data_IF_462933300523
#
_entry.id   IF_462933300523
#
_cell.length_a   1.000
_cell.length_b   1.000
_cell.length_c   1.000
_cell.angle_alpha   90.00
_cell.angle_beta   90.00
_cell.angle_gamma   90.00
#
_symmetry.space_group_name_H-M   'P 1'
#
loop_
_entity.id
_entity.type
_entity.pdbx_description
1 polymer ?
#
# COMPACT_ATOMS: atom_id res chain seq x y z
N UNK A 1 44.14 -5.84 -21.58
CA UNK A 1 42.70 -5.90 -21.02
C UNK A 1 43.12 -5.09 -19.48
N UNK A 2 43.97 -5.32 -18.70
CA UNK A 2 43.79 -4.53 -17.45
C UNK A 2 44.05 -3.18 -17.69
N UNK A 3 44.94 -2.58 -18.55
CA UNK A 3 45.16 -1.14 -18.82
C UNK A 3 44.19 -0.29 -18.78
N UNK A 4 42.83 -0.93 -19.54
CA UNK A 4 41.90 -0.36 -19.95
C UNK A 4 40.60 -0.46 -18.63
N UNK A 5 41.14 -1.37 -17.64
CA UNK A 5 39.92 -1.55 -17.12
C UNK A 5 40.42 -0.62 -15.59
N UNK A 6 41.77 -0.21 -15.63
CA UNK A 6 42.72 0.93 -14.59
C UNK A 6 41.79 2.01 -15.51
N UNK A 7 41.78 2.59 -16.46
CA UNK A 7 41.59 4.04 -16.66
C UNK A 7 40.02 4.58 -16.22
N UNK A 8 39.80 2.70 -17.01
CA UNK A 8 37.71 3.28 -16.58
C UNK A 8 37.90 3.88 -15.33
N UNK A 9 37.89 3.05 -14.20
CA UNK A 9 38.44 2.98 -12.66
C UNK A 9 38.50 4.77 -12.48
N UNK A 10 39.59 4.91 -13.09
CA UNK A 10 40.01 6.11 -12.57
C UNK A 10 38.91 7.61 -12.86
N UNK A 11 39.02 7.47 -14.18
CA UNK A 11 37.79 8.15 -14.70
C UNK A 11 36.69 8.11 -13.97
N UNK A 12 36.10 7.15 -13.40
CA UNK A 12 34.68 7.06 -12.65
C UNK A 12 35.03 7.43 -11.09
N UNK A 13 36.04 6.68 -10.53
CA UNK A 13 36.60 7.65 -9.19
C UNK A 13 36.69 9.02 -9.31
N UNK A 14 37.51 10.08 -10.50
CA UNK A 14 37.52 11.32 -10.56
C UNK A 14 36.54 12.18 -10.82
N UNK A 15 35.13 11.36 -11.90
CA UNK A 15 33.93 11.94 -11.95
C UNK A 15 33.18 11.84 -10.32
N UNK A 16 33.12 10.43 -9.77
CA UNK A 16 32.36 10.74 -8.29
C UNK A 16 33.03 12.11 -7.34
N UNK A 17 34.22 11.86 -7.34
CA UNK A 17 35.35 12.96 -6.11
C UNK A 17 34.93 14.42 -6.61
N UNK A 18 34.81 14.78 -8.15
CA UNK A 18 34.05 15.86 -8.65
C UNK A 18 32.78 16.36 -8.54
N UNK A 19 31.97 14.99 -8.67
CA UNK A 19 30.13 15.79 -8.48
C UNK A 19 30.19 15.69 -6.69
N UNK A 20 31.16 15.05 -6.24
CA UNK A 20 30.78 15.09 -4.34
C UNK A 20 31.37 16.27 -4.27
N UNK A 21 32.95 17.26 -4.59
CA UNK A 21 33.33 18.41 -4.58
C UNK A 21 32.30 19.29 -5.19
N UNK A 22 31.60 19.36 -5.74
CA UNK A 22 30.57 20.49 -6.40
C UNK A 22 29.51 20.29 -5.43
N UNK A 23 28.72 19.10 -5.00
CA UNK A 23 28.07 18.48 -4.17
C UNK A 23 27.94 19.65 -2.81
N UNK A 24 29.27 19.63 -2.02
CA UNK A 24 30.03 20.05 -1.29
C UNK A 24 30.13 21.70 -0.80
N UNK A 25 30.57 22.13 -2.33
CA UNK A 25 30.54 23.83 -2.52
C UNK A 25 29.16 24.15 -2.83
N UNK A 26 28.56 23.70 -3.70
CA UNK A 26 26.87 24.29 -4.10
C UNK A 26 25.70 23.62 -2.41
N UNK A 27 25.87 22.91 -2.02
CA UNK A 27 25.11 22.70 -0.35
C UNK A 27 25.18 23.87 0.37
N UNK A 28 23.92 24.88 0.12
CA UNK A 28 23.83 26.05 1.07
C UNK A 28 23.50 25.56 2.47
N UNK A 29 22.96 24.34 2.65
CA UNK A 29 23.10 23.63 3.89
C UNK A 29 23.12 22.08 3.82
N UNK A 30 25.04 21.79 4.47
CA UNK A 30 25.07 20.21 4.27
C UNK A 30 24.62 19.06 5.28
N UNK A 31 23.87 19.85 6.34
CA UNK A 31 23.43 19.08 7.23
C UNK A 31 21.91 18.76 6.84
N UNK A 32 21.25 17.12 7.23
CA UNK A 32 20.39 17.26 6.81
C UNK A 32 19.18 17.77 7.69
N UNK A 33 18.46 18.44 7.34
CA UNK A 33 17.24 18.88 8.40
C UNK A 33 16.72 18.37 8.60
N UNK A 34 16.94 17.99 10.22
CA UNK A 34 15.97 17.34 10.98
C UNK A 34 14.45 17.84 11.26
N UNK A 35 13.94 18.01 10.50
CA UNK A 35 12.45 18.54 10.94
C UNK A 35 11.97 17.59 11.15
N UNK A 36 11.29 17.65 12.06
CA UNK A 36 10.11 16.76 13.31
C UNK A 36 9.12 16.95 12.42
N UNK A 37 8.45 16.07 12.66
CA UNK A 37 6.92 15.58 12.35
C UNK A 37 6.43 16.75 13.17
N UNK A 38 5.32 17.65 12.14
CA UNK A 38 4.78 18.68 12.87
C UNK A 38 3.81 18.42 13.91
N UNK A 39 3.85 18.43 15.16
CA UNK A 39 3.13 18.40 16.39
C UNK A 39 3.00 19.84 17.06
N UNK A 40 2.46 21.10 16.62
CA UNK A 40 2.78 22.11 16.86
C UNK A 40 3.93 22.76 18.35
N UNK A 41 4.83 22.00 17.50
CA UNK A 41 6.24 22.44 19.17
C UNK A 41 6.13 21.23 19.46
N UNK A 42 5.62 20.06 19.69
CA UNK A 42 5.56 19.15 20.62
C UNK A 42 6.71 18.22 19.81
N UNK A 43 7.68 17.79 20.17
CA UNK A 43 8.47 16.39 20.21
C UNK A 43 7.21 14.79 19.95
N UNK A 44 7.66 14.14 19.20
CA UNK A 44 7.05 12.87 19.06
C UNK A 44 7.47 12.37 20.10
N UNK A 45 5.68 11.77 20.65
CA UNK A 45 5.94 10.69 22.07
C UNK A 45 5.80 9.44 21.42
N UNK A 46 5.65 8.75 20.03
CA UNK A 46 5.03 7.56 19.88
C UNK A 46 6.08 7.35 18.68
N UNK A 47 6.88 5.99 18.47
CA UNK A 47 7.70 5.80 17.41
C UNK A 47 6.82 5.64 15.96
N UNK A 48 7.01 6.12 14.55
CA UNK A 48 6.54 6.67 13.25
C UNK A 48 5.75 5.06 13.06
N UNK A 49 6.13 4.31 13.43
CA UNK A 49 5.46 2.29 13.17
C UNK A 49 4.86 2.16 14.08
N UNK A 50 4.18 3.02 14.76
CA UNK A 50 3.17 2.87 16.10
C UNK A 50 1.90 2.08 15.86
N UNK A 51 0.76 1.19 16.29
CA UNK A 51 0.03 0.52 15.71
C UNK A 51 -1.16 1.45 16.74
N UNK A 52 -1.46 2.17 15.22
CA UNK A 52 -2.95 3.07 15.91
C UNK A 52 -3.75 2.66 15.72
N UNK A 53 -4.43 2.09 16.32
CA UNK A 53 -5.88 1.17 16.42
C UNK A 53 -6.49 0.22 15.30
N UNK A 54 -6.26 -0.90 15.63
CA UNK A 54 -6.96 -2.08 14.97
C UNK A 54 -8.45 -1.96 14.32
N UNK A 55 -9.09 -0.69 14.34
CA UNK A 55 -10.47 -0.64 13.94
C UNK A 55 -10.24 -0.38 12.18
N UNK A 56 -9.12 -0.12 11.65
CA UNK A 56 -9.08 -0.35 9.95
C UNK A 56 -9.19 -1.35 9.47
N UNK A 57 -8.56 -2.36 10.45
CA UNK A 57 -8.37 -3.55 10.15
C UNK A 57 -9.87 -4.58 9.41
N UNK A 58 -10.41 -4.14 10.11
CA UNK A 58 -11.62 -4.98 10.14
C UNK A 58 -12.78 -4.52 8.70
N UNK A 59 -12.65 -3.24 8.89
CA UNK A 59 -13.25 -2.55 7.41
C UNK A 59 -12.40 -2.93 5.90
N UNK A 60 -11.41 -3.06 6.10
CA UNK A 60 -10.15 -3.43 4.89
C UNK A 60 -10.48 -4.53 4.86
N UNK A 61 -10.58 -5.65 5.44
CA UNK A 61 -10.84 -7.12 4.80
C UNK A 61 -12.75 -7.42 4.64
N UNK A 62 -13.41 -7.08 5.30
CA UNK A 62 -14.43 -6.78 4.82
C UNK A 62 -14.44 -6.47 3.30
N UNK A 63 -14.62 -4.89 2.87
CA UNK A 63 -14.04 -4.59 1.73
C UNK A 63 -13.41 -5.71 0.65
N UNK A 64 -12.15 -5.92 1.16
CA UNK A 64 -11.30 -7.21 0.36
C UNK A 64 -12.29 -8.23 -0.14
N UNK A 65 -12.74 -8.47 0.64
CA UNK A 65 -13.43 -9.65 0.24
C UNK A 65 -15.12 -9.46 -0.33
N UNK A 66 -15.51 -8.03 -0.30
CA UNK A 66 -16.46 -7.57 -1.41
C UNK A 66 -15.97 -7.18 -3.13
N UNK A 67 -14.24 -7.02 -3.03
CA UNK A 67 -14.07 -6.43 -4.07
C UNK A 67 -13.71 -7.52 -5.08
N UNK A 68 -13.18 -9.09 -4.38
CA UNK A 68 -12.86 -10.02 -4.81
C UNK A 68 -13.93 -11.10 -5.16
N UNK A 69 -15.37 -10.53 -4.36
CA UNK A 69 -16.43 -10.99 -5.06
C UNK A 69 -16.61 -10.29 -6.53
N UNK A 70 -16.61 -9.01 -6.70
CA UNK A 70 -16.78 -8.49 -7.97
C UNK A 70 -15.95 -8.65 -9.17
N UNK A 71 -14.65 -9.56 -8.91
CA UNK A 71 -14.05 -10.51 -9.95
C UNK A 71 -14.83 -11.60 -10.28
N UNK A 72 -15.47 -12.10 -9.52
CA UNK A 72 -16.06 -13.47 -9.81
C UNK A 72 -17.31 -12.92 -10.22
N UNK A 73 -18.00 -12.08 -10.23
CA UNK A 73 -18.86 -10.96 -11.23
C UNK A 73 -18.85 -11.29 -12.58
N UNK A 74 -17.77 -10.94 -13.00
CA UNK A 74 -17.16 -10.74 -14.91
C UNK A 74 -17.23 -11.76 -15.19
N UNK A 75 -16.82 -12.69 -15.01
CA UNK A 75 -16.87 -14.39 -15.97
C UNK A 75 -18.49 -14.50 -15.83
N UNK A 76 -19.09 -14.55 -14.69
CA UNK A 76 -20.21 -15.09 -14.52
C UNK A 76 -21.51 -14.21 -15.57
N UNK A 77 -21.04 -12.77 -15.44
CA UNK A 77 -22.02 -12.02 -16.54
C UNK A 77 -21.86 -12.43 -18.13
N UNK A 78 -20.87 -13.30 -18.48
CA UNK A 78 -20.86 -13.85 -19.64
C UNK A 78 -21.33 -14.95 -19.77
N UNK A 79 -21.09 -15.98 -18.61
CA UNK A 79 -21.64 -17.67 -19.04
C UNK A 79 -22.98 -17.64 -18.74
N UNK A 80 -23.56 -16.31 -18.04
CA UNK A 80 -25.40 -16.58 -17.23
C UNK A 80 -26.04 -16.70 -18.50
N UNK A 81 -25.44 -16.23 -19.78
CA UNK A 81 -26.21 -16.34 -21.10
C UNK A 81 -26.53 -17.60 -21.66
N UNK A 82 -25.34 -18.27 -21.41
CA UNK A 82 -25.45 -20.05 -21.36
C UNK A 82 -26.46 -20.63 -20.61
N UNK A 83 -26.01 -20.38 -19.62
CA UNK A 83 -26.18 -21.15 -18.49
C UNK A 83 -28.25 -21.08 -17.89
N UNK A 84 -28.16 -19.75 -17.76
CA UNK A 84 -29.81 -19.08 -17.80
C UNK A 84 -29.72 -18.97 -16.09
N UNK A 85 -31.06 -19.58 -15.72
CA UNK A 85 -31.98 -19.11 -14.56
C UNK A 85 -30.61 -19.87 -13.52
N UNK A 86 -30.14 -21.40 -13.80
CA UNK A 86 -29.16 -22.00 -12.65
C UNK A 86 -27.94 -21.25 -12.35
N UNK A 87 -27.14 -20.03 -12.68
CA UNK A 87 -26.08 -19.14 -13.17
C UNK A 87 -26.60 -18.03 -11.93
N UNK A 88 -27.77 -17.61 -12.68
CA UNK A 88 -28.31 -16.76 -11.68
C UNK A 88 -28.54 -17.00 -10.32
N UNK A 89 -28.83 -17.92 -10.25
CA UNK A 89 -29.25 -19.00 -8.53
C UNK A 89 -27.94 -18.75 -7.74
N UNK A 90 -27.26 -19.33 -8.47
CA UNK A 90 -25.55 -19.55 -8.01
C UNK A 90 -25.37 -18.15 -7.56
N UNK A 91 -25.19 -17.11 -8.40
CA UNK A 91 -24.48 -15.50 -7.93
C UNK A 91 -25.23 -15.12 -6.80
N UNK A 92 -27.15 -15.29 -7.09
CA UNK A 92 -27.55 -14.62 -5.52
C UNK A 92 -27.60 -15.72 -4.37
N UNK A 93 -27.04 -16.87 -4.62
CA UNK A 93 -26.50 -17.78 -3.16
C UNK A 93 -24.91 -17.18 -3.08
N UNK A 94 -24.24 -16.59 -3.60
CA UNK A 94 -22.65 -16.05 -3.60
C UNK A 94 -23.02 -15.10 -3.15
N UNK A 95 -23.34 -14.57 -3.51
CA UNK A 95 -23.97 -12.41 -2.57
C UNK A 95 -24.53 -12.79 -1.32
N UNK A 96 -25.50 -13.52 -1.66
CA UNK A 96 -26.22 -14.18 0.03
C UNK A 96 -25.04 -14.44 1.16
N UNK A 97 -24.21 -15.27 0.67
CA UNK A 97 -23.22 -15.73 1.72
C UNK A 97 -22.27 -14.75 2.33
N UNK A 98 -21.94 -13.75 0.95
CA UNK A 98 -21.07 -12.45 1.89
C UNK A 98 -22.31 -11.12 2.48
N UNK A 99 -23.03 -11.71 2.11
CA UNK A 99 -24.26 -10.66 2.75
C UNK A 99 -24.24 -11.02 4.08
N UNK A 100 -24.40 -11.99 4.28
CA UNK A 100 -24.26 -12.79 5.70
C UNK A 100 -23.00 -12.60 6.65
N UNK A 101 -21.80 -12.59 6.09
CA UNK A 101 -20.53 -12.48 6.55
C UNK A 101 -20.58 -10.90 6.69
N UNK A 102 -21.24 -10.06 6.19
CA UNK A 102 -21.19 -8.18 6.56
C UNK A 102 -22.39 -8.28 7.54
N UNK A 103 -23.47 -8.98 7.79
CA UNK A 103 -24.63 -8.95 9.01
C UNK A 103 -23.71 -9.37 10.05
N UNK A 104 -22.76 -10.38 9.90
CA UNK A 104 -22.17 -11.23 11.39
C UNK A 104 -21.17 -9.68 11.32
N UNK A 105 -20.17 -9.26 11.01
CA UNK A 105 -19.43 -8.48 10.90
C UNK A 105 -20.17 -7.09 11.80
N UNK A 106 -21.38 -6.88 11.54
CA UNK A 106 -22.06 -5.15 11.92
C UNK A 106 -22.17 -6.01 13.33
N UNK A 107 -22.66 -7.05 13.49
CA UNK A 107 -23.48 -7.62 14.95
C UNK A 107 -21.89 -7.62 15.85
N UNK A 108 -21.22 -7.94 15.57
CA UNK A 108 -19.13 -7.83 16.23
C UNK A 108 -18.99 -6.56 16.08
N UNK A 109 -19.50 -5.55 15.82
CA UNK A 109 -19.05 -4.12 15.96
C UNK A 109 -17.91 -3.91 15.36
N UNK A 110 -17.36 -4.70 14.25
CA UNK A 110 -16.49 -4.25 13.00
C UNK A 110 -16.41 -2.49 12.36
N UNK A 111 -18.16 -2.25 12.45
CA UNK A 111 -18.33 -0.80 12.14
C UNK A 111 -18.70 0.38 13.61
N UNK A 112 -18.34 -0.21 14.30
CA UNK A 112 -18.39 1.00 15.47
C UNK A 112 -17.50 1.84 15.67
N UNK A 113 -17.49 3.03 15.41
CA UNK A 113 -16.68 4.30 15.30
C UNK A 113 -16.20 4.97 16.64
N UNK A 114 -17.08 4.84 17.64
CA UNK A 114 -16.88 5.66 18.91
C UNK A 114 -16.55 4.45 19.96
#
# INVERSE_FOLDING_TARGET
MSSGIVSVALVALSVVALFYALHRVASITSDPLTVLPAQSGWAPQEHALSRFHARWYLASIVFLAFDVEMLFMYPWAVVVIEKGLSAVVEMFLFLGALLVAVAWARREGAFRWA
#
